data_IF_954536116473
#
_entry.id   IF_954536116473
#
_cell.length_a   1.000
_cell.length_b   1.000
_cell.length_c   1.000
_cell.angle_alpha   90.00
_cell.angle_beta   90.00
_cell.angle_gamma   90.00
#
_symmetry.space_group_name_H-M   'P 1'
#
loop_
_entity.id
_entity.type
_entity.pdbx_description
1 polymer ?
#
# COMPACT_ATOMS: atom_id res chain seq x y z
N UNK A 1 14.06 11.09 0.78
CA UNK A 1 12.52 9.90 0.37
C UNK A 1 11.80 10.85 1.31
N UNK A 2 11.70 11.00 2.73
CA UNK A 2 10.28 11.35 3.26
C UNK A 2 10.07 12.91 2.41
N UNK A 3 10.78 13.75 2.09
CA UNK A 3 10.24 15.31 1.62
C UNK A 3 9.62 14.31 0.39
N UNK A 4 9.77 13.83 -0.73
CA UNK A 4 8.96 13.39 -1.80
C UNK A 4 8.48 12.64 -1.55
N UNK A 5 8.00 11.68 -0.64
CA UNK A 5 6.85 11.17 -0.15
C UNK A 5 5.88 12.31 0.30
N UNK A 6 5.95 13.24 0.91
CA UNK A 6 5.00 14.66 1.06
C UNK A 6 4.93 15.39 0.23
N UNK A 7 5.61 15.06 -0.72
CA UNK A 7 5.25 16.17 -2.20
C UNK A 7 4.49 15.53 -3.36
N UNK A 8 5.08 14.38 -2.69
CA UNK A 8 4.12 13.36 -3.95
C UNK A 8 2.92 12.97 -3.29
N UNK A 9 2.08 13.25 -2.21
CA UNK A 9 1.35 12.75 -1.81
C UNK A 9 0.59 14.40 -1.39
N UNK A 10 0.69 15.22 -1.42
CA UNK A 10 0.53 16.80 -0.76
C UNK A 10 -0.20 16.61 0.50
N UNK A 11 -1.19 15.69 0.93
CA UNK A 11 -2.16 15.76 1.73
C UNK A 11 -2.31 14.08 2.33
N UNK A 12 -2.85 13.54 3.16
CA UNK A 12 -3.15 12.94 3.57
C UNK A 12 -3.95 11.96 2.42
N UNK A 13 -3.44 10.56 2.10
CA UNK A 13 -3.30 10.08 1.27
C UNK A 13 -5.17 9.12 1.35
N UNK A 14 -5.79 9.25 2.36
CA UNK A 14 -7.23 8.66 2.64
C UNK A 14 -8.21 9.28 1.88
N UNK A 15 -8.64 8.88 0.73
CA UNK A 15 -9.67 9.37 0.08
C UNK A 15 -10.61 11.07 0.70
N UNK A 16 -10.72 12.11 0.32
CA UNK A 16 -11.24 13.16 1.15
C UNK A 16 -11.17 13.49 2.37
N UNK A 17 -9.96 13.34 2.58
CA UNK A 17 -9.39 14.17 3.52
C UNK A 17 -7.95 15.26 3.30
N UNK A 18 -8.43 16.17 3.99
CA UNK A 18 -7.14 17.69 3.37
C UNK A 18 -6.50 18.15 4.08
N UNK A 19 -5.81 16.97 5.18
CA UNK A 19 -4.93 17.08 6.20
C UNK A 19 -3.37 17.58 5.59
N UNK A 20 -2.56 18.12 5.84
CA UNK A 20 -1.87 18.60 4.96
C UNK A 20 -0.41 17.51 4.93
N UNK A 21 0.26 16.72 4.55
CA UNK A 21 0.90 15.61 4.00
C UNK A 21 2.07 15.81 4.95
N UNK A 22 2.51 17.26 4.76
CA UNK A 22 3.70 17.92 6.11
C UNK A 22 3.39 17.65 7.38
N UNK A 23 1.97 17.58 7.98
CA UNK A 23 1.66 17.16 9.17
C UNK A 23 1.46 15.61 9.68
N UNK A 24 1.58 14.99 8.07
CA UNK A 24 1.08 13.95 8.25
C UNK A 24 2.26 12.89 8.89
N UNK A 25 2.45 11.68 9.47
CA UNK A 25 3.13 10.61 9.13
C UNK A 25 3.24 9.89 8.06
N UNK A 26 4.08 9.17 7.96
CA UNK A 26 4.76 8.39 6.80
C UNK A 26 4.64 7.09 7.17
N UNK A 27 3.73 5.96 6.78
CA UNK A 27 2.93 4.90 7.20
C UNK A 27 3.45 4.02 6.02
N UNK A 28 3.47 2.68 6.19
CA UNK A 28 4.09 1.54 5.07
C UNK A 28 2.57 0.81 5.01
N UNK A 29 2.38 1.28 3.36
CA UNK A 29 1.18 0.72 2.90
C UNK A 29 1.13 -0.74 2.93
N UNK A 30 1.99 -1.71 2.83
CA UNK A 30 2.30 -2.92 3.26
C UNK A 30 3.12 -2.73 4.57
N UNK A 31 2.43 -3.68 5.76
CA UNK A 31 3.01 -3.13 6.85
C UNK A 31 4.52 -4.07 6.74
N UNK A 32 5.32 -3.50 7.60
CA UNK A 32 7.04 -4.06 7.76
C UNK A 32 6.79 -4.82 8.56
N UNK A 33 7.30 -6.01 8.76
CA UNK A 33 7.71 -7.13 9.29
C UNK A 33 8.97 -7.24 9.69
N UNK A 34 8.96 -7.09 11.25
CA UNK A 34 9.69 -6.52 12.12
C UNK A 34 10.59 -8.25 12.54
N UNK A 35 9.98 -9.21 12.30
CA UNK A 35 10.59 -10.70 12.71
C UNK A 35 11.54 -11.35 11.13
N UNK A 36 10.35 -11.05 10.31
CA UNK A 36 11.25 -10.91 8.38
C UNK A 36 10.77 -9.80 7.94
N UNK A 37 11.96 -9.25 8.15
CA UNK A 37 11.76 -7.60 7.45
C UNK A 37 11.31 -7.91 5.74
N UNK A 38 12.09 -9.25 4.97
CA UNK A 38 11.97 -9.49 3.72
C UNK A 38 11.05 -10.02 3.06
N UNK A 39 9.83 -10.25 4.20
CA UNK A 39 8.76 -10.59 4.43
C UNK A 39 7.26 -9.43 4.20
N UNK A 40 8.27 -8.64 4.91
CA UNK A 40 7.06 -7.40 5.07
C UNK A 40 7.08 -6.06 3.57
N UNK A 41 6.13 -5.18 3.81
CA UNK A 41 6.33 -4.01 3.12
C UNK A 41 7.99 -3.17 3.81
N UNK A 42 8.58 -2.64 2.43
CA UNK A 42 9.51 -1.89 2.34
C UNK A 42 9.40 -0.29 2.37
N UNK A 43 10.93 -0.29 3.57
CA UNK A 43 10.49 1.63 3.39
C UNK A 43 11.45 2.00 2.22
N UNK A 44 10.40 1.98 1.23
CA UNK A 44 10.54 2.53 -0.16
C UNK A 44 9.80 3.84 -0.65
N UNK A 45 10.37 4.49 -1.23
CA UNK A 45 9.57 5.66 -1.74
C UNK A 45 7.85 4.99 -2.74
N UNK A 46 8.06 3.84 -3.18
CA UNK A 46 6.83 3.34 -3.72
C UNK A 46 6.22 2.79 -2.40
N UNK A 47 6.35 2.20 -1.59
CA UNK A 47 5.85 1.27 -0.22
C UNK A 47 5.13 1.94 0.82
N UNK A 48 5.87 3.34 0.86
CA UNK A 48 5.21 4.73 2.22
C UNK A 48 4.31 5.64 1.61
N UNK A 49 3.22 5.72 2.42
CA UNK A 49 2.01 6.50 2.07
C UNK A 49 1.83 7.60 3.14
N UNK A 50 1.59 8.91 2.69
CA UNK A 50 1.50 10.01 3.92
C UNK A 50 -0.06 9.90 4.67
N UNK A 51 -0.13 9.85 5.70
CA UNK A 51 -1.68 9.46 6.63
C UNK A 51 -1.41 10.59 8.01
N UNK A 52 -2.43 10.92 7.89
CA UNK A 52 -2.58 11.63 9.17
C UNK A 52 -2.95 11.19 9.99
N UNK A 53 -2.40 11.82 11.34
CA UNK A 53 -2.50 10.95 12.69
C UNK A 53 -3.90 9.93 13.01
N UNK A 54 -5.23 10.71 12.79
CA UNK A 54 -5.89 9.59 12.98
C UNK A 54 -6.68 8.91 11.83
N UNK A 55 -6.39 9.35 10.29
CA UNK A 55 -6.46 8.21 9.54
C UNK A 55 -5.06 6.85 9.43
N UNK A 56 -3.85 7.11 10.15
CA UNK A 56 -3.26 6.44 10.58
C UNK A 56 -3.33 5.12 11.71
N UNK A 57 -3.88 5.77 12.83
CA UNK A 57 -4.77 4.81 13.62
C UNK A 57 -5.67 3.87 13.25
N UNK A 58 -6.87 4.68 12.55
CA UNK A 58 -7.68 3.84 12.10
C UNK A 58 -7.18 2.55 10.46
N UNK A 59 -5.94 2.95 10.04
CA UNK A 59 -5.59 1.61 9.18
C UNK A 59 -5.11 0.77 10.50
N UNK A 60 -4.42 1.20 11.86
CA UNK A 60 -3.31 0.05 12.31
C UNK A 60 -5.00 -0.82 13.17
N UNK A 61 -6.27 -0.12 13.34
CA UNK A 61 -7.30 -0.82 14.02
C UNK A 61 -7.77 -1.54 13.05
N UNK A 62 -7.71 -1.38 11.35
CA UNK A 62 -8.12 -1.72 10.48
C UNK A 62 -9.59 -1.92 9.95
N UNK A 63 -9.39 -0.88 10.16
CA UNK A 63 -10.91 0.29 9.77
C UNK A 63 -11.11 0.16 8.66
N UNK A 64 -9.99 0.20 7.35
CA UNK A 64 -10.07 0.06 5.94
C UNK A 64 -8.16 -1.06 5.73
N UNK A 65 -8.04 -1.34 4.24
CA UNK A 65 -7.01 -1.42 3.92
C UNK A 65 -6.71 -0.76 2.64
N UNK A 66 -5.53 -0.21 2.79
CA UNK A 66 -5.12 0.18 1.55
C UNK A 66 -3.82 0.03 1.05
N UNK A 67 -3.76 0.18 -0.04
CA UNK A 67 -3.02 -0.34 -0.56
C UNK A 67 -2.64 0.14 -2.31
N UNK A 68 -1.21 0.39 -2.86
CA UNK A 68 -0.56 1.54 -3.74
C UNK A 68 0.34 0.70 -4.32
N UNK A 69 -0.08 0.82 -5.31
CA UNK A 69 1.12 0.79 -6.86
C UNK A 69 1.50 1.79 -7.75
N UNK A 70 2.53 1.17 -8.83
CA UNK A 70 2.59 1.86 -9.95
C UNK A 70 1.63 1.63 -10.51
N UNK A 71 1.20 2.96 -11.68
CA UNK A 71 0.56 2.34 -12.88
C UNK A 71 1.59 2.79 -14.28
N UNK A 72 1.04 1.94 -15.04
CA UNK A 72 1.71 2.37 -16.31
C UNK A 72 2.32 3.58 -16.78
N UNK A 73 1.58 4.31 -16.78
CA UNK A 73 2.20 6.11 -16.29
C UNK A 73 3.56 6.24 -15.52
N UNK A 74 3.92 5.47 -14.53
CA UNK A 74 4.72 5.60 -13.50
C UNK A 74 4.30 6.46 -12.08
N UNK A 75 2.93 6.61 -12.28
CA UNK A 75 2.73 6.91 -10.71
C UNK A 75 2.12 5.86 -10.04
N UNK A 76 2.39 6.87 -8.72
CA UNK A 76 1.72 5.70 -7.69
C UNK A 76 0.55 6.07 -7.48
N UNK A 77 -0.63 5.31 -7.50
CA UNK A 77 -1.94 4.90 -7.64
C UNK A 77 -2.40 4.62 -5.79
N UNK A 78 -3.17 4.70 -5.37
CA UNK A 78 -3.77 4.21 -3.96
C UNK A 78 -5.02 3.81 -4.14
N UNK A 79 -5.65 2.83 -3.46
CA UNK A 79 -6.94 2.17 -3.67
C UNK A 79 -7.10 1.58 -2.28
N UNK A 80 -8.22 2.13 -1.67
CA UNK A 80 -8.60 1.60 -0.63
C UNK A 80 -9.91 0.43 -0.38
N UNK A 81 -10.04 -0.46 0.60
CA UNK A 81 -10.83 -1.69 0.46
C UNK A 81 -11.30 -1.19 1.92
N UNK A 82 -12.93 -0.89 2.19
CA UNK A 82 -14.05 -0.81 3.38
C UNK A 82 -14.09 -2.33 3.44
N UNK A 83 -14.73 -1.93 5.10
CA UNK A 83 -15.02 -3.57 5.35
C UNK A 83 -16.12 -3.90 4.65
N UNK A 84 -17.14 -2.91 4.45
CA UNK A 84 -18.62 -3.38 3.20
C UNK A 84 -18.04 -3.91 2.29
N UNK A 85 -16.90 -3.85 1.35
CA UNK A 85 -16.75 -4.33 0.36
C UNK A 85 -16.29 -3.57 -0.96
N UNK A 86 -16.45 -2.33 -0.40
CA UNK A 86 -16.58 -1.09 -1.70
C UNK A 86 -14.88 -0.74 -1.67
N UNK A 87 -14.94 -0.90 -2.43
CA UNK A 87 -13.17 0.00 -3.65
C UNK A 87 -13.31 1.49 -4.09
N UNK A 88 -12.39 1.91 -3.04
CA UNK A 88 -12.37 3.50 -3.72
C UNK A 88 -11.02 3.90 -3.75
N UNK A 89 -11.32 4.48 -5.09
CA UNK A 89 -9.57 4.65 -5.70
C UNK A 89 -9.25 6.31 -4.41
N UNK A 90 -8.05 6.24 -4.86
CA UNK A 90 -7.45 7.73 -4.15
C UNK A 90 -7.49 8.63 -4.87
N UNK A 91 -6.82 9.93 -4.46
CA UNK A 91 -6.69 10.72 -5.44
C UNK A 91 -6.66 10.63 -7.15
N UNK A 92 -6.86 11.20 -7.88
CA UNK A 92 -6.69 11.56 -9.52
C UNK A 92 -5.31 11.97 -9.60
N UNK A 93 -5.26 12.80 -8.94
CA UNK A 93 -3.52 14.03 -8.90
C UNK A 93 -3.23 13.23 -8.00
N UNK A 94 -1.56 13.56 -8.46
CA UNK A 94 -0.78 13.17 -7.06
C UNK A 94 0.26 14.67 -7.04
N UNK A 95 1.12 14.72 -5.96
CA UNK A 95 2.21 16.01 -6.79
C UNK A 95 2.85 16.19 -7.89
N UNK A 96 2.81 14.62 -8.55
CA UNK A 96 3.73 14.83 -9.52
C UNK A 96 3.21 15.55 -10.81
N UNK A 97 1.67 15.88 -10.68
CA UNK A 97 0.84 16.92 -11.58
C UNK A 97 1.25 18.18 -11.56
N UNK A 98 1.88 18.71 -10.42
CA UNK A 98 2.10 19.62 -9.94
C UNK A 98 3.71 20.25 -10.43
N UNK A 99 4.75 18.89 -9.78
CA UNK A 99 5.84 18.78 -10.00
C UNK A 99 6.12 17.80 -10.47
N UNK A 100 5.94 17.90 -12.28
CA UNK A 100 6.68 16.56 -12.74
C UNK A 100 7.60 16.48 -12.90
N UNK A 101 9.01 16.74 -12.35
CA UNK A 101 10.50 16.80 -12.10
C UNK A 101 10.31 15.64 -10.97
N UNK A 102 9.41 14.99 -10.04
CA UNK A 102 9.17 13.98 -9.51
C UNK A 102 9.59 12.86 -10.00
N UNK A 103 8.93 12.67 -10.83
CA UNK A 103 9.31 11.26 -11.97
C UNK A 103 10.90 11.18 -12.32
N UNK A 104 11.74 11.74 -12.56
CA UNK A 104 12.93 12.22 -12.56
C UNK A 104 13.74 11.71 -11.17
N UNK A 105 13.61 11.61 -10.08
CA UNK A 105 13.75 11.26 -8.53
C UNK A 105 14.03 9.97 -8.46
N UNK A 106 15.20 8.87 -8.34
CA UNK A 106 15.08 7.77 -8.02
C UNK A 106 15.67 7.61 -6.76
N UNK A 107 15.07 6.23 -6.33
CA UNK A 107 15.41 6.13 -4.83
C UNK A 107 16.21 4.57 -5.11
N UNK A 108 17.43 4.47 -4.29
CA UNK A 108 17.95 2.96 -4.15
C UNK A 108 16.90 2.49 -3.18
N UNK A 109 16.71 1.72 -3.41
CA UNK A 109 15.53 0.85 -2.26
C UNK A 109 16.74 0.30 -0.95
N UNK A 110 16.25 -0.13 -0.27
CA UNK A 110 16.89 -0.99 0.82
C UNK A 110 17.74 -2.12 0.91
N UNK A 111 18.23 -2.66 0.62
CA UNK A 111 18.59 -3.89 0.85
C UNK A 111 17.34 -4.83 2.26
N UNK A 112 16.90 -5.62 1.83
CA UNK A 112 16.52 -6.55 3.26
C UNK A 112 17.71 -6.99 3.60
N UNK A 113 17.64 -6.73 5.13
CA UNK A 113 18.58 -7.30 6.01
C UNK A 113 18.36 -8.66 6.00
N UNK A 114 20.50 -8.93 6.10
CA UNK A 114 20.57 -10.58 6.15
C UNK A 114 20.27 -11.26 6.86
N UNK A 115 19.22 -11.82 7.19
CA UNK A 115 18.78 -12.32 8.26
C UNK A 115 19.09 -13.88 8.36
N UNK A 116 20.23 -14.24 9.42
CA UNK A 116 20.14 -16.12 9.72
C UNK A 116 18.85 -16.69 9.61
N UNK A 117 18.56 -17.75 8.92
CA UNK A 117 17.16 -18.61 9.24
C UNK A 117 16.60 -18.52 10.56
N UNK A 118 15.30 -18.32 11.27
CA UNK A 118 14.71 -18.01 12.43
C UNK A 118 14.99 -19.41 13.08
N UNK A 119 15.99 -19.44 14.00
CA UNK A 119 16.43 -20.13 15.28
C UNK A 119 15.08 -20.97 15.57
N UNK A 120 15.03 -22.00 15.54
CA UNK A 120 14.07 -23.16 15.79
C UNK A 120 14.44 -23.66 16.97
N UNK A 121 13.81 -22.28 17.84
CA UNK A 121 14.12 -22.80 19.45
C UNK A 121 12.78 -23.55 19.66
N UNK A 122 12.84 -24.78 19.74
CA UNK A 122 12.20 -25.90 19.97
C UNK A 122 11.33 -25.29 21.31
N UNK A 123 10.22 -25.07 21.39
CA UNK A 123 9.43 -25.07 22.79
C UNK A 123 8.87 -26.10 23.57
N UNK A 124 8.99 -26.48 24.31
CA UNK A 124 8.81 -27.80 25.18
C UNK A 124 7.10 -27.78 25.05
N UNK A 125 6.43 -27.03 24.91
CA UNK A 125 4.97 -26.65 24.71
C UNK A 125 4.38 -26.17 23.49
N UNK A 126 3.08 -26.43 23.57
CA UNK A 126 2.19 -26.45 22.20
C UNK A 126 2.54 -24.73 22.24
N UNK A 127 2.96 -23.95 21.25
CA UNK A 127 2.99 -22.53 21.39
C UNK A 127 2.45 -22.48 20.38
N UNK A 128 1.72 -21.01 20.11
CA UNK A 128 0.77 -20.84 18.85
C UNK A 128 1.85 -20.53 17.49
N UNK A 129 1.87 -21.24 16.43
CA UNK A 129 3.13 -21.32 15.10
C UNK A 129 3.11 -19.65 14.89
N UNK A 130 2.79 -18.45 15.11
CA UNK A 130 2.66 -16.81 14.71
C UNK A 130 2.25 -16.36 16.22
N UNK A 131 2.53 -15.02 16.17
CA UNK A 131 2.03 -13.94 16.82
C UNK A 131 0.84 -13.80 16.07
N UNK A 132 -0.09 -13.19 17.03
CA UNK A 132 -1.06 -12.30 16.42
C UNK A 132 -0.91 -11.08 15.56
N UNK A 133 -0.14 -10.60 15.40
CA UNK A 133 0.50 -9.57 14.74
C UNK A 133 0.72 -10.13 13.55
N UNK A 134 1.22 -11.02 13.28
CA UNK A 134 2.22 -11.91 12.24
C UNK A 134 1.33 -12.81 11.43
N UNK A 135 -0.19 -13.20 12.00
CA UNK A 135 -0.80 -13.16 11.86
C UNK A 135 -2.10 -12.37 10.87
N UNK A 136 -2.20 -11.40 11.61
CA UNK A 136 -2.84 -10.21 11.28
C UNK A 136 -2.10 -9.48 10.01
N UNK A 137 -0.89 -9.37 10.31
CA UNK A 137 -0.25 -8.82 8.89
C UNK A 137 -0.75 -9.85 7.53
N UNK A 138 -0.15 -10.84 7.63
CA UNK A 138 -0.12 -12.21 6.87
C UNK A 138 -1.83 -12.14 6.02
N UNK A 139 -2.73 -12.22 6.66
CA UNK A 139 -4.06 -12.07 6.64
C UNK A 139 -4.28 -10.83 5.46
N UNK A 140 -4.18 -9.65 6.13
CA UNK A 140 -3.70 -8.20 5.30
C UNK A 140 -3.32 -8.52 3.99
N UNK A 141 -1.75 -8.96 4.02
CA UNK A 141 -1.29 -9.02 2.97
C UNK A 141 -2.10 -10.10 1.58
N UNK A 142 -2.22 -11.11 1.57
CA UNK A 142 -3.00 -12.40 1.24
C UNK A 142 -4.69 -11.16 0.89
N UNK A 143 -4.85 -10.54 1.71
CA UNK A 143 -6.31 -9.74 1.32
C UNK A 143 -6.15 -8.92 0.05
N UNK A 144 -5.02 -7.77 0.34
CA UNK A 144 -4.69 -7.14 -1.26
C UNK A 144 -4.29 -7.92 -2.19
N UNK A 145 -3.22 -9.26 -2.18
CA UNK A 145 -3.03 -9.91 -3.31
C UNK A 145 -4.42 -10.43 -3.73
N UNK A 146 -5.55 -10.72 -3.53
CA UNK A 146 -6.60 -10.91 -3.56
C UNK A 146 -7.23 -9.72 -4.52
N UNK A 147 -7.17 -8.73 -3.27
CA UNK A 147 -7.90 -7.78 -4.03
C UNK A 147 -7.81 -7.48 -5.55
N UNK A 148 -5.94 -7.27 -5.21
CA UNK A 148 -5.10 -7.15 -6.99
C UNK A 148 -5.88 -8.04 -8.07
N UNK A 149 -5.79 -9.13 -7.88
CA UNK A 149 -6.00 -10.11 -8.40
C UNK A 149 -7.60 -9.87 -9.26
N UNK A 150 -8.71 -9.71 -8.31
CA UNK A 150 -10.34 -9.32 -8.59
C UNK A 150 -9.98 -7.68 -9.28
N UNK A 151 -9.25 -7.25 -9.21
CA UNK A 151 -9.11 -5.64 -9.94
C UNK A 151 -8.20 -6.21 -11.46
N UNK A 152 -7.35 -6.67 -11.36
CA UNK A 152 -7.08 -7.49 -12.78
C UNK A 152 -7.87 -7.88 -13.59
N UNK A 153 -8.33 -8.74 -13.08
CA UNK A 153 -9.50 -10.00 -13.69
C UNK A 153 -11.02 -8.91 -14.34
N UNK A 154 -11.02 -7.97 -13.72
CA UNK A 154 -12.51 -6.87 -13.59
C UNK A 154 -11.55 -6.01 -14.92
N UNK A 155 -10.26 -5.78 -14.74
CA UNK A 155 -10.07 -4.67 -15.71
C UNK A 155 -10.19 -5.61 -17.31
N UNK A 156 -9.53 -6.84 -16.81
CA UNK A 156 -9.08 -7.71 -18.16
C UNK A 156 -10.52 -7.89 -18.97
N UNK A 157 -11.98 -7.72 -18.54
CA UNK A 157 -13.15 -8.27 -18.68
C UNK A 157 -13.79 -7.08 -19.41
N UNK A 158 -13.73 -6.11 -18.32
CA UNK A 158 -14.14 -4.33 -19.05
C UNK A 158 -13.04 -4.13 -20.10
N UNK A 159 -11.93 -4.70 -20.52
CA UNK A 159 -11.31 -4.31 -22.19
C UNK A 159 -12.03 -5.26 -23.35
N UNK A 160 -12.10 -6.54 -23.00
CA UNK A 160 -13.01 -7.84 -23.60
C UNK A 160 -14.22 -6.73 -24.14
N UNK A 161 -14.68 -6.57 -22.92
CA UNK A 161 -16.19 -5.93 -23.10
C UNK A 161 -15.97 -5.06 -24.40
N UNK A 162 -15.39 -3.52 -23.91
CA UNK A 162 -15.07 -2.77 -25.20
C UNK A 162 -14.60 -2.80 -26.38
N UNK A 163 -13.90 -3.95 -26.69
CA UNK A 163 -13.66 -4.98 -28.10
C UNK A 163 -15.17 -5.23 -28.60
N UNK A 164 -15.71 -5.96 -28.01
CA UNK A 164 -16.86 -6.94 -27.88
C UNK A 164 -18.15 -6.07 -28.12
N UNK A 165 -18.80 -4.95 -27.59
CA UNK A 165 -19.37 -3.95 -27.60
C UNK A 165 -18.56 -2.45 -27.16
N UNK A 166 -18.16 -1.83 -28.53
CA UNK A 166 -17.57 -0.64 -28.11
C UNK A 166 -18.62 0.22 -27.74
N UNK A 167 -18.43 1.62 -26.97
CA UNK A 167 -19.53 2.14 -26.36
C UNK A 167 -19.48 3.26 -28.02
N UNK A 168 -21.25 3.48 -27.76
CA UNK A 168 -22.03 3.97 -28.63
C UNK A 168 -21.09 5.79 -29.10
N UNK A 169 -21.23 6.08 -30.19
CA UNK A 169 -20.43 7.26 -30.24
C UNK A 169 -20.56 8.42 -30.01
#
# INVERSE_FOLDING_TARGET
>A
MSLFIRIRDGYCTVPGCDKPAFAGDLDHVHEYDHDNPAAGGQTTAAGLATKCRMHHQMKTDGVFLDDQYIDATGKARQIFYTPNGATIHGYAESGDDLFPTLRDITFTNPEPPKHPPPQQNTPESPTRRRSRLADTHARRRQERERNRKALGAKGEQEARRAIEDPPPF
#
